data_IF_215810277107
#
_entry.id   IF_215810277107
#
_cell.length_a   1.000
_cell.length_b   1.000
_cell.length_c   1.000
_cell.angle_alpha   90.00
_cell.angle_beta   90.00
_cell.angle_gamma   90.00
#
_symmetry.space_group_name_H-M   'P 1'
#
loop_
_entity.id
_entity.type
_entity.pdbx_description
1 polymer ?
#
# COMPACT_ATOMS: atom_id res chain seq x y z
N UNK A 1 72.52 64.99 -6.35
CA UNK A 1 71.64 65.16 -5.35
C UNK A 1 70.50 63.66 -5.42
N UNK A 2 70.62 61.98 -5.30
CA UNK A 2 69.47 61.56 -5.53
C UNK A 2 68.55 61.34 -4.68
N UNK A 3 67.16 61.29 -5.53
CA UNK A 3 65.77 60.83 -5.45
C UNK A 3 65.59 59.81 -4.39
N UNK A 4 65.20 59.23 -3.72
CA UNK A 4 64.64 58.71 -2.90
C UNK A 4 63.23 57.74 -3.77
N UNK A 5 63.77 56.03 -4.20
CA UNK A 5 61.72 55.89 -4.45
C UNK A 5 61.04 55.67 -3.63
N UNK A 6 59.71 55.33 -3.42
CA UNK A 6 58.99 55.07 -1.95
C UNK A 6 58.57 53.57 -2.74
N UNK A 7 58.99 52.48 -0.79
CA UNK A 7 58.75 51.39 -1.03
C UNK A 7 57.66 50.73 -1.27
N UNK A 8 57.41 49.70 -2.19
CA UNK A 8 56.12 48.80 -2.54
C UNK A 8 56.48 47.51 -1.51
N UNK A 9 55.76 47.70 -0.23
CA UNK A 9 55.97 46.68 0.56
C UNK A 9 54.45 46.21 1.54
N UNK A 10 53.40 46.82 0.72
CA UNK A 10 52.09 46.08 1.19
C UNK A 10 51.08 44.84 0.46
N UNK A 11 51.56 44.93 -0.36
CA UNK A 11 51.01 44.02 -1.25
C UNK A 11 50.85 42.70 -0.90
N UNK A 12 51.73 42.11 -0.36
CA UNK A 12 52.11 40.26 -0.15
C UNK A 12 51.72 40.51 1.18
N UNK A 13 50.66 40.45 1.85
CA UNK A 13 50.06 40.23 3.21
C UNK A 13 48.77 39.89 3.21
N UNK A 14 48.22 40.82 1.73
CA UNK A 14 46.62 40.34 1.62
C UNK A 14 47.16 39.26 0.73
N UNK A 15 47.91 38.66 0.02
CA UNK A 15 47.54 37.70 -0.98
C UNK A 15 47.38 36.31 0.00
N UNK A 16 48.45 36.43 1.37
CA UNK A 16 48.53 34.97 1.96
C UNK A 16 47.35 34.93 2.67
N UNK A 17 46.53 36.22 3.40
CA UNK A 17 45.53 35.94 4.34
C UNK A 17 44.44 35.35 3.34
N UNK A 18 44.24 35.55 1.96
CA UNK A 18 43.36 35.24 0.74
C UNK A 18 43.71 33.90 0.35
N UNK A 19 44.66 33.14 0.57
CA UNK A 19 44.87 31.85 0.08
C UNK A 19 45.19 31.19 1.24
N UNK A 20 45.23 31.55 2.67
CA UNK A 20 45.05 31.13 3.79
C UNK A 20 43.62 30.59 4.38
N UNK A 21 42.43 31.53 3.55
CA UNK A 21 41.20 31.74 3.81
C UNK A 21 40.63 30.41 2.42
N UNK A 22 41.50 30.42 1.59
CA UNK A 22 41.09 29.26 0.90
C UNK A 22 41.01 28.06 0.77
N UNK A 23 42.40 27.56 1.52
CA UNK A 23 42.62 26.69 1.93
C UNK A 23 41.81 26.40 3.20
N UNK A 24 41.33 27.31 4.26
CA UNK A 24 40.37 26.39 5.30
C UNK A 24 39.09 26.11 4.83
N UNK A 25 38.78 26.61 3.33
CA UNK A 25 37.64 26.25 2.98
C UNK A 25 37.35 24.97 1.90
N UNK A 26 38.39 24.58 1.77
CA UNK A 26 38.69 23.16 1.11
C UNK A 26 38.91 21.91 1.95
N UNK A 27 38.63 21.59 3.22
CA UNK A 27 38.89 20.90 4.01
C UNK A 27 37.99 20.47 4.95
N UNK A 28 36.53 20.88 4.43
CA UNK A 28 35.77 20.20 4.60
C UNK A 28 34.38 19.30 3.98
N UNK A 29 34.56 19.08 2.73
CA UNK A 29 33.98 18.12 1.82
C UNK A 29 33.97 16.75 2.08
N UNK A 30 33.44 16.45 3.42
CA UNK A 30 33.15 14.93 3.30
C UNK A 30 31.97 14.90 2.51
N UNK A 31 31.85 13.99 1.39
CA UNK A 31 30.75 13.70 0.65
C UNK A 31 29.77 12.46 1.62
N UNK A 32 28.60 13.02 1.43
CA UNK A 32 27.63 11.99 2.47
C UNK A 32 27.84 10.93 1.62
N UNK A 33 27.90 9.49 2.46
CA UNK A 33 27.58 8.09 1.83
C UNK A 33 26.83 8.29 0.54
N UNK A 34 26.50 7.80 -0.48
CA UNK A 34 25.78 7.50 -1.44
C UNK A 34 24.48 6.66 -1.26
N UNK A 35 23.65 7.43 -1.23
CA UNK A 35 21.74 6.53 -1.00
C UNK A 35 22.00 5.20 -0.86
N UNK A 36 22.41 4.42 -1.93
CA UNK A 36 22.66 3.15 -2.11
C UNK A 36 23.19 2.25 -0.97
N UNK A 37 24.34 3.19 -0.43
CA UNK A 37 25.01 2.60 0.61
C UNK A 37 24.09 2.70 2.09
N UNK A 38 23.39 3.43 2.22
CA UNK A 38 22.15 3.34 3.50
C UNK A 38 21.55 2.11 3.61
N UNK A 39 21.14 1.28 2.58
CA UNK A 39 20.28 0.12 2.84
C UNK A 39 20.93 -1.11 2.92
N UNK A 40 20.64 -1.27 4.61
CA UNK A 40 20.89 -2.91 5.10
C UNK A 40 20.91 -3.71 4.05
N UNK A 41 21.47 -4.89 3.82
CA UNK A 41 21.60 -6.14 2.93
C UNK A 41 20.68 -7.03 4.15
N UNK A 42 19.66 -7.45 3.49
CA UNK A 42 18.77 -8.12 4.53
C UNK A 42 18.86 -9.63 3.57
N UNK A 43 19.50 -10.68 4.60
CA UNK A 43 19.94 -11.75 4.12
C UNK A 43 18.40 -12.76 3.69
N UNK A 44 17.84 -12.89 2.51
CA UNK A 44 16.42 -13.64 2.45
C UNK A 44 16.96 -14.85 2.07
N UNK A 45 16.04 -15.55 2.01
CA UNK A 45 16.43 -17.23 1.61
C UNK A 45 16.35 -17.47 0.09
N UNK A 46 16.98 -18.18 -0.43
CA UNK A 46 17.76 -18.01 -1.85
C UNK A 46 16.34 -19.34 -2.48
N UNK A 47 15.63 -19.54 -1.54
CA UNK A 47 14.67 -20.76 -1.94
C UNK A 47 13.31 -20.75 -1.22
N UNK A 48 11.83 -20.87 -1.80
CA UNK A 48 10.91 -20.96 -0.63
C UNK A 48 10.87 -22.12 0.04
N UNK A 49 10.16 -22.06 1.25
CA UNK A 49 10.56 -23.18 1.99
C UNK A 49 8.88 -24.29 1.57
N UNK A 50 8.93 -24.67 0.66
CA UNK A 50 7.34 -25.02 -0.06
C UNK A 50 7.83 -26.71 -0.15
N UNK A 51 6.10 -27.11 0.41
CA UNK A 51 6.47 -28.83 0.35
C UNK A 51 6.68 -29.56 -0.87
N UNK A 52 7.30 -30.39 -0.61
CA UNK A 52 7.78 -30.91 -1.83
C UNK A 52 7.01 -31.29 -3.06
N UNK A 53 5.57 -31.53 -2.44
CA UNK A 53 4.52 -31.72 -3.33
C UNK A 53 4.00 -30.42 -4.01
N UNK A 54 4.38 -28.82 -3.61
CA UNK A 54 3.34 -28.15 -4.44
C UNK A 54 5.27 -27.65 -4.88
N UNK A 55 6.32 -27.96 -4.59
CA UNK A 55 7.61 -27.78 -5.92
C UNK A 55 7.46 -28.43 -7.09
N UNK A 56 6.82 -30.06 -7.03
CA UNK A 56 6.82 -30.92 -8.05
C UNK A 56 5.43 -30.63 -9.37
N UNK A 57 4.67 -29.79 -8.29
CA UNK A 57 3.56 -29.25 -9.25
C UNK A 57 3.72 -27.73 -10.19
N UNK A 58 4.87 -27.20 -9.52
CA UNK A 58 5.60 -25.77 -9.76
C UNK A 58 6.17 -25.58 -10.88
N UNK A 59 6.73 -26.39 -11.11
CA UNK A 59 8.33 -27.00 -11.95
C UNK A 59 7.73 -27.29 -13.76
N UNK A 60 6.44 -27.62 -13.66
CA UNK A 60 5.62 -27.76 -14.90
C UNK A 60 5.09 -26.41 -15.37
N UNK A 61 5.84 -25.81 -16.58
CA UNK A 61 5.77 -25.24 -17.95
C UNK A 61 4.68 -24.06 -17.79
N UNK A 62 4.08 -23.84 -16.51
CA UNK A 62 3.16 -22.38 -16.57
C UNK A 62 3.69 -21.55 -16.82
N UNK A 63 3.39 -20.20 -17.50
CA UNK A 63 3.76 -19.19 -17.98
C UNK A 63 4.06 -18.06 -16.51
N UNK A 64 4.90 -17.13 -16.48
CA UNK A 64 4.94 -16.22 -15.38
C UNK A 64 3.76 -15.99 -14.85
N UNK A 65 2.94 -16.02 -13.62
CA UNK A 65 1.29 -15.15 -13.70
C UNK A 65 2.34 -13.77 -13.27
N UNK A 66 1.61 -12.90 -14.17
CA UNK A 66 1.56 -11.26 -14.30
C UNK A 66 0.58 -10.61 -13.07
N UNK A 67 1.59 -10.29 -11.84
CA UNK A 67 1.44 -9.99 -10.68
C UNK A 67 0.85 -9.04 -10.52
N UNK A 68 0.60 -7.63 -11.92
CA UNK A 68 0.03 -6.85 -12.15
C UNK A 68 -1.89 -7.06 -12.59
N UNK A 69 -2.45 -8.18 -12.82
CA UNK A 69 -3.26 -8.42 -13.30
C UNK A 69 -3.87 -9.84 -13.24
N UNK A 70 -2.95 -10.05 -11.88
CA UNK A 70 -2.99 -11.72 -11.46
C UNK A 70 -4.40 -12.39 -11.03
N UNK A 71 -5.92 -11.41 -11.22
CA UNK A 71 -7.26 -12.01 -10.88
C UNK A 71 -7.97 -12.83 -12.16
N UNK A 72 -7.14 -11.89 -13.50
CA UNK A 72 -7.31 -12.96 -14.76
C UNK A 72 -7.12 -14.28 -14.98
N UNK A 73 -6.09 -14.72 -14.07
CA UNK A 73 -5.87 -16.34 -14.01
C UNK A 73 -7.16 -17.02 -13.43
N UNK A 74 -8.17 -16.81 -12.58
CA UNK A 74 -9.43 -17.17 -12.19
C UNK A 74 -10.52 -16.91 -14.22
N UNK A 75 -10.07 -16.81 -14.69
CA UNK A 75 -10.78 -16.89 -16.31
C UNK A 75 -12.02 -16.47 -15.94
N UNK A 76 -12.61 -15.53 -15.00
CA UNK A 76 -13.95 -15.52 -14.58
C UNK A 76 -14.02 -13.41 -15.07
N UNK A 77 -14.67 -13.59 -16.49
CA UNK A 77 -15.35 -11.91 -17.22
C UNK A 77 -15.77 -11.00 -15.81
N UNK A 78 -16.73 -11.58 -15.01
CA UNK A 78 -17.53 -10.75 -14.21
C UNK A 78 -16.67 -10.26 -12.80
N UNK A 79 -15.33 -10.77 -12.71
CA UNK A 79 -14.56 -10.72 -11.68
C UNK A 79 -13.61 -9.59 -12.22
N UNK A 80 -12.80 -9.53 -13.64
CA UNK A 80 -12.39 -8.91 -14.55
C UNK A 80 -13.38 -7.61 -15.03
N UNK A 81 -14.67 -7.10 -15.23
CA UNK A 81 -14.99 -5.87 -15.15
C UNK A 81 -15.43 -5.19 -13.75
N UNK A 82 -15.96 -6.15 -12.59
CA UNK A 82 -15.44 -5.75 -11.31
C UNK A 82 -14.25 -4.87 -10.91
N UNK A 83 -13.33 -5.77 -10.92
CA UNK A 83 -11.54 -4.69 -11.30
C UNK A 83 -11.75 -3.74 -11.91
N UNK A 84 -11.88 -3.97 -12.95
CA UNK A 84 -11.47 -2.85 -13.64
C UNK A 84 -12.18 -1.91 -13.14
N UNK A 85 -13.67 -1.58 -13.15
CA UNK A 85 -14.82 -0.03 -12.05
C UNK A 85 -13.92 -0.19 -11.49
N UNK A 86 -13.71 -1.03 -10.36
CA UNK A 86 -13.33 -0.67 -9.01
C UNK A 86 -12.23 0.26 -9.00
N UNK A 87 -11.15 0.19 -9.80
CA UNK A 87 -9.97 0.60 -10.12
C UNK A 87 -9.96 1.99 -10.81
N UNK A 88 -11.53 2.26 -11.36
CA UNK A 88 -11.39 3.44 -12.29
C UNK A 88 -12.39 4.34 -11.26
N UNK A 89 -13.14 3.97 -9.97
CA UNK A 89 -14.21 5.07 -9.24
C UNK A 89 -13.73 4.73 -7.68
N UNK A 90 -13.01 3.80 -7.21
CA UNK A 90 -12.92 3.49 -6.06
C UNK A 90 -12.55 5.13 -5.09
N UNK A 91 -13.25 5.32 -4.23
CA UNK A 91 -12.86 6.83 -3.59
C UNK A 91 -11.73 6.66 -2.58
N UNK A 92 -11.07 5.57 -2.20
CA UNK A 92 -9.52 5.46 -1.66
C UNK A 92 -8.39 5.35 -2.34
N UNK A 93 -8.50 5.12 -3.87
CA UNK A 93 -7.72 5.61 -5.20
C UNK A 93 -7.49 7.38 -5.32
N UNK A 94 -8.60 7.38 -5.44
CA UNK A 94 -8.78 8.93 -5.45
C UNK A 94 -8.31 10.04 -4.49
N UNK A 95 -8.13 9.17 -2.87
CA UNK A 95 -7.63 9.60 -2.19
C UNK A 95 -6.07 10.14 -2.17
N UNK A 96 -5.52 8.55 -2.18
CA UNK A 96 -4.22 8.00 -2.66
C UNK A 96 -3.64 8.81 -3.87
N UNK A 97 -4.49 9.34 -5.26
CA UNK A 97 -3.49 9.91 -6.04
C UNK A 97 -3.15 11.46 -5.55
N UNK A 98 -5.05 12.15 -4.82
CA UNK A 98 -4.78 13.20 -4.28
C UNK A 98 -3.65 13.56 -3.82
N UNK A 99 -3.18 12.58 -2.58
CA UNK A 99 -1.97 12.56 -1.69
C UNK A 99 -0.47 12.63 -2.64
N UNK A 100 -0.41 11.74 -3.52
CA UNK A 100 0.74 11.81 -4.17
C UNK A 100 0.52 13.29 -5.04
N UNK A 101 -0.53 14.17 -5.64
CA UNK A 101 -0.62 15.07 -5.99
C UNK A 101 -0.42 16.66 -5.03
N UNK A 102 0.00 16.20 -3.75
CA UNK A 102 -0.20 17.07 -2.80
C UNK A 102 1.38 16.81 -1.90
N UNK A 103 2.34 15.63 -2.29
CA UNK A 103 3.17 15.39 -2.12
C UNK A 103 4.41 15.97 -3.38
N UNK A 104 4.01 15.52 -4.62
CA UNK A 104 4.41 16.32 -5.92
C UNK A 104 4.50 17.76 -6.04
N UNK A 105 3.82 18.52 -5.73
CA UNK A 105 3.55 20.15 -5.31
C UNK A 105 4.51 20.61 -3.82
N UNK A 106 4.49 19.88 -2.93
CA UNK A 106 5.51 20.14 -1.89
C UNK A 106 6.86 19.99 -2.05
N UNK A 107 7.06 18.88 -3.23
CA UNK A 107 8.74 18.31 -3.23
C UNK A 107 9.01 19.81 -4.36
N UNK A 108 8.16 19.94 -5.24
CA UNK A 108 8.42 21.85 -6.42
C UNK A 108 8.22 22.94 -5.19
N UNK A 109 7.47 23.11 -4.50
CA UNK A 109 7.59 24.51 -3.28
C UNK A 109 8.94 23.92 -2.83
N UNK A 110 9.28 22.88 -2.04
CA UNK A 110 10.76 22.36 -1.69
C UNK A 110 11.93 23.09 -2.39
N UNK A 111 11.84 22.69 -3.88
CA UNK A 111 12.46 22.91 -4.83
C UNK A 111 12.74 24.79 -4.93
N UNK A 112 11.29 25.12 -5.35
CA UNK A 112 11.45 26.62 -5.11
C UNK A 112 12.00 27.17 -4.54
N UNK A 113 12.14 27.09 -2.98
CA UNK A 113 12.54 27.63 -2.21
C UNK A 113 14.02 27.86 -1.96
N UNK A 114 14.75 27.07 -2.90
CA UNK A 114 16.48 26.84 -2.92
C UNK A 114 16.66 28.40 -4.05
N UNK A 115 15.28 28.44 -4.42
CA UNK A 115 15.41 29.85 -5.47
C UNK A 115 16.00 30.97 -4.88
N UNK A 116 15.59 32.68 -5.51
CA UNK A 116 15.69 33.86 -4.96
C UNK A 116 14.22 33.92 -4.53
N UNK A 117 14.40 34.40 -3.76
CA UNK A 117 12.87 35.01 -3.01
C UNK A 117 12.70 37.06 -3.33
N UNK A 118 11.55 37.09 -3.66
CA UNK A 118 11.42 38.52 -3.89
C UNK A 118 10.62 38.69 -3.18
N UNK A 119 10.13 40.05 -2.21
CA UNK A 119 9.35 40.14 -1.30
C UNK A 119 8.72 41.89 -1.33
N UNK A 120 7.70 42.09 -1.41
CA UNK A 120 7.47 43.89 -0.82
C UNK A 120 7.44 43.62 0.47
N UNK A 121 8.36 45.18 0.77
CA UNK A 121 8.52 44.86 2.47
C UNK A 121 8.37 46.42 2.83
N UNK A 122 7.52 46.52 4.07
CA UNK A 122 7.29 47.94 4.24
C UNK A 122 7.81 47.73 6.10
N UNK A 123 8.84 48.37 6.53
CA UNK A 123 9.08 48.22 7.64
C UNK A 123 9.54 49.71 8.27
N UNK A 124 8.47 50.43 9.41
CA UNK A 124 8.82 51.17 10.38
C UNK A 124 10.39 51.25 10.98
N UNK A 125 11.41 52.02 10.71
CA UNK A 125 12.89 52.16 11.17
C UNK A 125 12.75 53.52 11.73
N UNK A 126 13.82 53.35 12.81
CA UNK A 126 14.27 54.22 14.08
C UNK A 126 15.98 54.58 14.03
N UNK A 127 16.00 55.71 13.46
CA UNK A 127 17.58 56.25 13.32
C UNK A 127 18.09 55.61 14.96
N UNK A 128 19.02 55.08 14.85
CA UNK A 128 20.21 54.78 15.86
C UNK A 128 20.46 55.82 16.70
N UNK A 129 19.84 57.51 16.31
CA UNK A 129 20.49 58.42 17.56
C UNK A 129 18.60 59.09 17.72
N UNK A 130 17.75 58.37 17.35
CA UNK A 130 16.49 58.56 17.65
C UNK A 130 15.83 59.63 17.80
N UNK A 131 16.10 60.25 16.86
CA UNK A 131 15.86 61.54 16.42
C UNK A 131 14.78 61.61 15.31
N UNK A 132 14.79 60.70 14.10
CA UNK A 132 14.39 60.64 12.96
C UNK A 132 13.61 59.24 12.75
N UNK A 133 12.30 58.99 12.34
CA UNK A 133 11.48 57.93 12.29
C UNK A 133 11.62 57.96 10.42
N UNK A 134 11.79 56.58 10.46
CA UNK A 134 11.65 56.56 8.81
C UNK A 134 10.69 55.18 8.51
N UNK A 135 10.28 55.46 7.24
CA UNK A 135 9.42 54.53 7.06
C UNK A 135 9.96 53.89 5.54
N UNK A 136 10.08 52.45 5.65
CA UNK A 136 11.21 52.04 4.16
C UNK A 136 10.41 50.94 3.99
N UNK A 137 10.05 51.28 2.66
CA UNK A 137 8.91 50.54 1.84
C UNK A 137 9.78 50.46 0.15
N UNK A 138 9.73 49.37 -0.32
CA UNK A 138 10.87 48.51 -1.39
C UNK A 138 10.28 46.77 -1.43
N UNK A 139 11.00 46.26 -2.58
CA UNK A 139 11.41 45.37 -3.01
C UNK A 139 12.55 44.29 -2.14
N UNK A 140 12.33 43.36 -1.60
CA UNK A 140 13.41 42.68 -0.99
C UNK A 140 14.26 41.20 -1.68
N UNK A 141 15.24 41.84 -1.75
CA UNK A 141 15.46 40.01 -2.98
C UNK A 141 16.31 39.57 -1.53
N UNK A 142 16.15 37.81 -1.42
CA UNK A 142 16.53 37.12 -0.52
C UNK A 142 17.24 35.58 -1.22
N UNK A 143 18.15 35.61 -1.14
CA UNK A 143 18.94 34.27 -1.80
C UNK A 143 19.37 33.78 -1.02
N UNK A 144 19.39 32.49 -0.74
CA UNK A 144 20.09 31.52 0.29
C UNK A 144 20.75 30.67 -0.73
N UNK A 145 22.06 30.57 -1.02
CA UNK A 145 22.76 30.09 -2.03
C UNK A 145 22.79 28.63 -1.19
N UNK A 146 21.99 27.26 -2.06
CA UNK A 146 22.27 26.07 -1.16
C UNK A 146 23.73 25.21 -1.56
N UNK A 147 24.42 25.32 -0.99
CA UNK A 147 25.67 24.49 -0.51
C UNK A 147 25.11 23.17 -1.11
N UNK A 148 25.94 22.57 -1.95
CA UNK A 148 25.35 21.31 -2.78
C UNK A 148 24.65 20.23 -1.88
N UNK A 149 25.62 19.84 -0.60
CA UNK A 149 25.38 18.95 0.60
C UNK A 149 24.19 19.64 0.94
N UNK A 150 23.46 20.47 1.26
CA UNK A 150 21.66 21.01 1.81
C UNK A 150 20.87 20.71 0.67
N UNK A 151 21.72 21.43 -0.78
CA UNK A 151 20.57 21.28 -1.74
C UNK A 151 20.09 19.66 -2.14
N UNK A 152 21.47 18.98 -1.93
CA UNK A 152 21.04 17.30 -2.27
C UNK A 152 20.67 16.60 -1.19
N UNK A 153 20.58 16.97 0.43
CA UNK A 153 19.36 16.36 1.18
C UNK A 153 18.11 17.10 0.85
N UNK A 154 17.74 18.18 0.85
CA UNK A 154 16.44 18.38 0.52
C UNK A 154 15.65 18.24 -0.71
N UNK A 155 16.83 17.97 -1.80
CA UNK A 155 15.88 16.68 -3.21
C UNK A 155 15.55 15.47 -2.61
N UNK A 156 16.46 14.79 -2.15
CA UNK A 156 16.58 13.65 -1.59
C UNK A 156 15.52 13.36 -0.93
N UNK A 157 14.97 13.99 0.53
CA UNK A 157 13.69 13.90 1.23
C UNK A 157 12.75 14.27 0.36
N UNK A 158 12.54 15.11 -0.09
CA UNK A 158 11.15 15.07 -1.23
C UNK A 158 10.97 13.99 -1.87
N UNK A 159 12.31 13.47 -2.53
CA UNK A 159 12.19 12.34 -3.69
C UNK A 159 11.57 11.38 -2.97
N UNK A 160 12.01 10.91 -1.73
CA UNK A 160 11.52 9.51 -0.74
C UNK A 160 10.65 10.03 -0.36
N UNK A 161 9.92 11.22 0.13
CA UNK A 161 8.51 11.41 0.31
C UNK A 161 7.56 10.88 -0.70
N UNK A 162 7.63 11.22 -1.82
CA UNK A 162 6.80 11.05 -3.10
C UNK A 162 7.09 9.38 -3.59
N UNK A 163 8.23 9.22 -3.21
CA UNK A 163 8.26 7.52 -3.61
C UNK A 163 7.53 6.60 -2.48
N UNK A 164 7.43 7.15 -1.51
CA UNK A 164 6.37 6.47 -0.05
C UNK A 164 5.12 6.78 -0.63
N UNK A 165 4.45 7.89 -1.04
CA UNK A 165 3.26 7.86 -1.43
C UNK A 165 2.76 7.77 -2.76
N UNK A 166 4.05 6.81 -3.49
CA UNK A 166 3.70 6.31 -4.86
C UNK A 166 3.54 4.60 -3.86
N UNK A 167 4.25 4.74 -3.11
CA UNK A 167 4.55 2.78 -2.74
C UNK A 167 3.03 2.75 -1.77
N UNK A 168 2.67 3.64 -1.31
CA UNK A 168 1.08 3.51 -0.43
C UNK A 168 -0.04 3.37 -1.46
N UNK A 169 0.28 4.36 -2.45
CA UNK A 169 -0.85 4.26 -3.93
C UNK A 169 -1.16 2.48 -4.52
N UNK A 170 0.06 2.57 -4.32
CA UNK A 170 0.54 1.00 -5.13
C UNK A 170 -0.08 -0.55 -4.24
N UNK A 171 -0.06 0.20 -2.37
CA UNK A 171 -0.42 -0.65 -1.77
C UNK A 171 -2.01 -0.67 -1.49
N UNK A 172 -2.76 0.28 -1.65
CA UNK A 172 -3.78 0.57 -2.03
C UNK A 172 -4.55 -0.01 -3.33
N UNK A 173 -3.98 0.04 -4.28
CA UNK A 173 -4.25 -0.23 -5.18
C UNK A 173 -4.13 -2.37 -4.59
N UNK A 174 -3.56 -3.07 -4.38
CA UNK A 174 -3.35 -4.35 -4.56
C UNK A 174 -4.41 -4.54 -3.43
N UNK A 175 -4.84 -3.96 -1.75
CA UNK A 175 -5.64 -4.33 -1.14
C UNK A 175 -6.72 -4.05 -1.86
N UNK A 176 -7.39 -3.09 -2.45
CA UNK A 176 -8.85 -2.80 -3.10
C UNK A 176 -8.97 -4.43 -4.32
N UNK A 177 -8.23 -4.30 -4.96
CA UNK A 177 -7.71 -5.40 -5.77
C UNK A 177 -8.59 -6.79 -5.10
N UNK A 178 -7.49 -7.01 -4.04
CA UNK A 178 -7.48 -8.24 -3.21
C UNK A 178 -9.24 -8.43 -2.56
N UNK A 179 -9.83 -7.26 -1.89
CA UNK A 179 -10.60 -6.87 -1.19
C UNK A 179 -11.88 -7.20 -2.31
N UNK A 180 -11.88 -6.55 -3.43
CA UNK A 180 -12.60 -7.01 -4.43
C UNK A 180 -12.77 -8.62 -5.04
N UNK A 181 -11.87 -9.14 -4.80
CA UNK A 181 -11.94 -10.35 -5.59
C UNK A 181 -12.37 -11.41 -4.40
N UNK A 182 -12.19 -11.37 -3.06
CA UNK A 182 -12.06 -11.87 -1.72
C UNK A 182 -13.86 -11.84 -1.68
N UNK A 183 -14.37 -10.25 -1.95
CA UNK A 183 -15.82 -10.18 -1.81
C UNK A 183 -16.52 -10.43 -2.47
N UNK A 184 -16.21 -10.74 -4.08
CA UNK A 184 -17.15 -11.27 -4.87
C UNK A 184 -17.34 -12.92 -5.18
N UNK A 185 -16.15 -13.64 -4.95
CA UNK A 185 -15.96 -14.87 -4.26
C UNK A 185 -16.93 -15.36 -2.88
N UNK A 186 -17.14 -14.88 -1.89
CA UNK A 186 -17.82 -14.70 -0.90
C UNK A 186 -19.14 -14.63 -0.99
N UNK A 187 -19.68 -13.90 -2.38
CA UNK A 187 -21.32 -13.29 -2.84
C UNK A 187 -21.38 -14.94 -3.13
N UNK A 188 -20.26 -15.16 -4.51
CA UNK A 188 -20.89 -16.43 -5.23
C UNK A 188 -20.97 -17.51 -4.11
N UNK A 189 -20.54 -17.50 -3.52
CA UNK A 189 -20.37 -18.99 -2.38
C UNK A 189 -21.64 -18.56 -1.49
N UNK A 190 -21.93 -17.56 -1.35
CA UNK A 190 -23.04 -17.41 -0.18
C UNK A 190 -24.43 -17.63 -1.19
N UNK A 191 -24.43 -17.30 -2.52
CA UNK A 191 -25.75 -17.65 -3.38
C UNK A 191 -25.66 -18.71 -3.88
N UNK A 192 -24.83 -19.82 -4.10
CA UNK A 192 -24.66 -21.04 -4.53
C UNK A 192 -25.09 -21.97 -2.80
N UNK A 193 -24.86 -21.69 -2.07
CA UNK A 193 -24.95 -21.89 -0.48
C UNK A 193 -26.77 -21.95 -0.33
N UNK A 194 -27.44 -20.72 -0.22
CA UNK A 194 -28.56 -20.59 -0.31
C UNK A 194 -29.60 -21.57 -1.33
N UNK A 195 -28.97 -21.80 -2.38
CA UNK A 195 -29.38 -22.55 -3.62
C UNK A 195 -29.27 -24.10 -3.38
N UNK A 196 -28.38 -24.33 -2.71
CA UNK A 196 -28.23 -25.80 -1.87
C UNK A 196 -29.35 -25.94 -0.51
N UNK A 197 -28.82 -25.32 0.41
CA UNK A 197 -30.14 -25.18 1.51
C UNK A 197 -31.54 -25.07 0.64
N UNK A 198 -31.77 -24.70 0.06
CA UNK A 198 -33.30 -24.69 -0.62
C UNK A 198 -34.01 -25.84 -0.95
N UNK A 199 -32.67 -26.51 -1.80
CA UNK A 199 -32.86 -28.15 -2.35
C UNK A 199 -33.06 -28.99 -1.30
N UNK A 200 -32.40 -28.81 -0.45
CA UNK A 200 -32.39 -29.60 0.86
C UNK A 200 -33.56 -29.17 2.11
N UNK A 201 -33.83 -28.06 1.69
CA UNK A 201 -35.57 -28.02 2.63
C UNK A 201 -36.66 -28.62 1.92
N UNK A 202 -36.21 -28.39 0.25
CA UNK A 202 -37.66 -29.09 -0.04
C UNK A 202 -37.25 -30.90 -0.27
N UNK A 203 -36.05 -31.53 -0.05
CA UNK A 203 -36.01 -32.70 0.56
C UNK A 203 -36.39 -32.97 2.16
N UNK A 204 -36.36 -32.46 2.71
CA UNK A 204 -36.47 -32.01 4.35
C UNK A 204 -38.29 -32.30 3.94
N UNK A 205 -39.15 -31.86 3.21
CA UNK A 205 -40.43 -31.65 3.52
C UNK A 205 -41.05 -32.92 2.75
N UNK A 206 -39.94 -33.42 1.68
CA UNK A 206 -40.37 -34.71 1.22
C UNK A 206 -40.22 -35.75 2.25
N UNK A 207 -39.22 -35.80 3.04
CA UNK A 207 -39.05 -36.53 3.98
C UNK A 207 -40.42 -36.76 5.00
N UNK A 208 -40.80 -35.25 5.61
CA UNK A 208 -41.80 -35.34 6.42
C UNK A 208 -43.04 -36.06 5.85
N UNK A 209 -43.71 -35.48 4.62
CA UNK A 209 -44.72 -36.09 4.20
C UNK A 209 -44.37 -37.48 3.86
N UNK A 210 -43.69 -38.57 3.51
CA UNK A 210 -43.11 -40.12 3.75
C UNK A 210 -43.61 -40.43 4.99
N UNK A 211 -42.85 -39.93 6.03
CA UNK A 211 -42.60 -40.13 7.32
C UNK A 211 -44.28 -40.04 8.05
N UNK A 212 -44.95 -38.95 7.49
CA UNK A 212 -46.66 -39.14 7.85
C UNK A 212 -47.42 -39.93 7.58
N UNK A 213 -46.92 -40.31 5.81
CA UNK A 213 -47.57 -41.61 5.49
C UNK A 213 -47.27 -42.81 6.56
N UNK A 214 -46.15 -43.37 6.66
CA UNK A 214 -45.40 -44.21 7.80
C UNK A 214 -46.40 -44.42 8.66
N UNK A 215 -46.49 -43.24 9.51
CA UNK A 215 -47.49 -43.00 10.87
C UNK A 215 -48.54 -43.35 10.64
N UNK A 216 -49.30 -42.79 9.37
CA UNK A 216 -50.76 -43.13 9.26
C UNK A 216 -51.16 -44.83 9.27
N UNK A 217 -49.95 -45.10 8.33
CA UNK A 217 -50.21 -46.86 8.33
C UNK A 217 -49.49 -47.82 9.66
N UNK A 218 -49.31 -47.13 10.69
CA UNK A 218 -48.70 -47.22 11.84
C UNK A 218 -47.26 -47.45 12.22
N UNK A 219 -46.34 -47.46 10.83
CA UNK A 219 -44.98 -48.17 10.74
C UNK A 219 -43.90 -47.22 11.33
N UNK A 220 -44.12 -46.07 12.01
CA UNK A 220 -43.43 -44.80 12.80
C UNK A 220 -44.22 -44.66 13.64
N UNK A 221 -43.24 -43.75 14.84
CA UNK A 221 -43.98 -42.88 16.03
C UNK A 221 -44.32 -41.86 15.46
N UNK A 222 -45.65 -40.92 16.49
CA UNK A 222 -45.45 -39.90 16.46
C UNK A 222 -44.24 -38.71 16.65
N UNK A 223 -43.48 -39.08 17.27
CA UNK A 223 -42.26 -38.80 17.52
C UNK A 223 -41.18 -38.81 16.38
N UNK A 224 -41.39 -39.43 15.17
CA UNK A 224 -40.07 -39.48 14.14
C UNK A 224 -40.89 -38.48 13.74
N UNK A 225 -42.66 -38.06 13.01
CA UNK A 225 -43.15 -37.28 12.59
C UNK A 225 -42.88 -35.59 13.20
N UNK A 226 -42.70 -35.70 14.14
CA UNK A 226 -42.21 -33.91 14.87
C UNK A 226 -41.08 -33.95 14.25
N UNK A 227 -40.02 -34.97 14.70
CA UNK A 227 -38.48 -35.15 14.12
C UNK A 227 -38.13 -34.75 12.53
N UNK A 228 -39.02 -35.17 12.34
CA UNK A 228 -38.74 -34.79 10.69
C UNK A 228 -39.45 -33.82 10.28
N UNK A 229 -40.02 -33.17 11.02
CA UNK A 229 -41.01 -31.64 10.69
C UNK A 229 -39.87 -30.92 11.15
N UNK A 230 -39.38 -30.69 12.51
CA UNK A 230 -38.03 -30.41 12.86
C UNK A 230 -37.26 -29.80 12.06
N UNK A 231 -36.81 -31.23 11.49
CA UNK A 231 -35.50 -30.64 10.49
C UNK A 231 -35.74 -30.16 9.53
N UNK A 232 -37.33 -29.72 9.17
CA UNK A 232 -37.54 -29.25 7.84
C UNK A 232 -36.94 -27.86 7.70
N UNK A 233 -37.60 -27.40 9.26
CA UNK A 233 -37.67 -25.73 9.81
C UNK A 233 -36.36 -25.13 9.96
N UNK A 234 -35.77 -26.31 10.79
CA UNK A 234 -34.31 -25.73 10.42
C UNK A 234 -33.28 -25.81 9.33
N UNK A 235 -33.66 -26.21 8.36
CA UNK A 235 -32.80 -26.04 7.16
C UNK A 235 -33.70 -25.22 6.31
N UNK A 236 -34.57 -24.83 6.36
CA UNK A 236 -35.69 -23.72 6.24
C UNK A 236 -34.64 -22.37 6.93
N UNK A 237 -34.48 -22.67 8.20
CA UNK A 237 -33.83 -21.01 9.06
C UNK A 237 -32.58 -21.29 8.76
N UNK A 238 -31.72 -22.07 8.44
CA UNK A 238 -30.65 -21.49 8.19
C UNK A 238 -30.14 -21.43 6.76
N UNK A 239 -31.19 -21.51 5.76
CA UNK A 239 -31.11 -20.31 4.39
C UNK A 239 -31.12 -19.30 4.79
N UNK A 240 -31.58 -19.01 5.59
CA UNK A 240 -31.23 -17.36 6.09
C UNK A 240 -30.24 -16.35 6.00
N UNK A 241 -28.99 -17.42 6.62
CA UNK A 241 -27.48 -16.81 6.87
C UNK A 241 -27.00 -16.57 5.33
N UNK A 242 -27.37 -17.58 4.73
CA UNK A 242 -26.43 -17.42 3.38
C UNK A 242 -26.95 -15.79 2.31
N UNK A 243 -28.43 -15.87 3.00
CA UNK A 243 -28.75 -15.13 2.21
C UNK A 243 -28.39 -13.20 2.54
N UNK A 244 -28.43 -13.32 3.80
CA UNK A 244 -27.81 -12.04 4.13
C UNK A 244 -26.42 -12.45 4.59
N UNK A 245 -25.17 -13.38 4.15
CA UNK A 245 -24.11 -12.87 3.58
C UNK A 245 -23.97 -12.01 2.00
N UNK A 246 -24.83 -12.83 1.25
CA UNK A 246 -24.50 -12.40 -0.19
C UNK A 246 -25.13 -11.18 -0.36
N UNK A 247 -26.39 -10.58 0.68
CA UNK A 247 -26.53 -9.50 0.62
C UNK A 247 -26.09 -8.25 1.00
N UNK A 248 -24.66 -8.85 2.39
CA UNK A 248 -23.79 -7.95 2.71
C UNK A 248 -22.38 -7.64 2.34
N UNK A 249 -22.45 -8.65 1.15
CA UNK A 249 -21.16 -9.14 0.15
C UNK A 249 -21.44 -7.99 -1.14
N UNK A 250 -22.90 -8.04 -1.49
CA UNK A 250 -23.32 -7.17 -2.56
C UNK A 250 -23.05 -5.63 -1.76
N UNK A 251 -23.10 -5.30 -0.80
CA UNK A 251 -23.22 -4.04 -0.36
C UNK A 251 -21.51 -3.41 -0.45
N UNK A 252 -21.24 -4.65 0.26
CA UNK A 252 -19.42 -4.02 0.24
C UNK A 252 -18.77 -3.86 -1.36
N UNK A 253 -19.24 -4.65 -2.09
CA UNK A 253 -18.93 -4.72 -2.97
C UNK A 253 -19.37 -3.40 -4.00
N UNK A 254 -20.47 -2.69 -3.55
CA UNK A 254 -21.00 -1.68 -3.85
C UNK A 254 -20.21 -0.33 -3.57
N UNK A 255 -19.44 -0.52 -1.95
CA UNK A 255 -18.74 0.53 -1.59
C UNK A 255 -17.45 0.49 -2.26
N UNK A 256 -17.02 -0.85 -2.33
CA UNK A 256 -15.68 -1.00 -3.18
C UNK A 256 -15.31 -0.31 -4.88
N UNK A 257 -16.68 -0.16 -5.55
CA UNK A 257 -16.84 0.05 -6.71
C UNK A 257 -16.97 1.80 -6.64
N UNK A 258 -17.42 2.12 -5.63
CA UNK A 258 -17.58 3.50 -5.15
C UNK A 258 -19.19 3.94 -5.39
N UNK A 259 -20.01 3.08 -5.72
CA UNK A 259 -21.23 3.04 -6.33
C UNK A 259 -22.22 2.45 -5.41
N UNK A 260 -23.09 3.37 -4.53
CA UNK A 260 -24.02 2.16 -3.84
C UNK A 260 -25.09 1.76 -4.77
N UNK A 261 -25.18 2.68 -6.11
CA UNK A 261 -27.16 1.42 -7.03
C UNK A 261 -25.83 1.06 -8.54
N UNK A 262 -24.51 0.69 -7.84
CA UNK A 262 -23.90 0.11 -8.92
C UNK A 262 -24.60 -1.54 -9.31
N UNK A 263 -25.28 -1.77 -10.49
CA UNK A 263 -25.40 -2.84 -11.25
C UNK A 263 -24.27 -3.83 -10.76
N UNK A 264 -24.51 -5.03 -10.13
CA UNK A 264 -23.84 -5.95 -9.94
C UNK A 264 -24.50 -7.65 -10.12
N UNK A 265 -23.32 -8.35 -10.24
CA UNK A 265 -23.82 -9.88 -11.48
C UNK A 265 -24.79 -10.01 -10.86
N UNK A 266 -25.71 -10.69 -11.88
CA UNK A 266 -27.16 -11.38 -11.28
C UNK A 266 -26.69 -12.59 -10.65
N UNK A 267 -27.42 -13.73 -9.81
CA UNK A 267 -27.34 -14.62 -8.98
C UNK A 267 -27.05 -15.85 -10.18
N UNK A 268 -26.19 -16.30 -10.30
CA UNK A 268 -25.51 -17.41 -11.50
C UNK A 268 -26.43 -18.46 -10.92
N UNK A 269 -27.24 -19.08 -11.89
CA UNK A 269 -27.71 -20.46 -12.51
C UNK A 269 -27.16 -21.64 -11.92
N UNK A 270 -25.37 -21.28 -12.74
CA UNK A 270 -24.88 -22.54 -12.62
C UNK A 270 -23.56 -22.26 -11.78
N UNK A 271 -23.06 -23.11 -11.01
CA UNK A 271 -21.57 -22.89 -10.12
C UNK A 271 -20.95 -23.04 -11.43
N UNK A 272 -20.18 -22.40 -11.88
CA UNK A 272 -18.53 -23.04 -12.68
C UNK A 272 -17.74 -23.55 -11.85
N UNK A 273 -17.12 -24.79 -11.65
CA UNK A 273 -16.29 -24.95 -10.48
C UNK A 273 -15.46 -23.58 -10.92
N UNK A 274 -14.37 -23.70 -9.24
CA UNK A 274 -13.42 -23.20 -9.46
C UNK A 274 -12.31 -23.23 -10.01
N UNK A 275 -11.94 -21.94 -11.04
CA UNK A 275 -10.59 -22.30 -11.84
C UNK A 275 -9.19 -22.70 -11.10
N UNK A 276 -8.96 -23.89 -11.45
CA UNK A 276 -7.41 -24.12 -11.22
C UNK A 276 -6.90 -23.72 -11.42
N UNK A 277 -5.84 -22.34 -10.54
CA UNK A 277 -4.56 -22.09 -11.25
C UNK A 277 -3.45 -22.82 -10.95
N UNK A 278 -2.71 -22.68 -12.41
CA UNK A 278 -1.45 -23.17 -12.07
C UNK A 278 -0.48 -22.12 -11.82
N UNK A 279 0.00 -22.36 -10.67
CA UNK A 279 1.08 -21.34 -10.50
C UNK A 279 2.53 -21.77 -10.77
N UNK A 280 2.96 -21.06 -11.73
CA UNK A 280 4.36 -21.23 -12.22
C UNK A 280 5.33 -20.06 -11.32
N UNK A 281 5.54 -20.43 -10.08
CA UNK A 281 6.68 -19.15 -9.56
C UNK A 281 8.18 -19.83 -10.04
N UNK A 282 8.57 -18.59 -11.25
CA UNK A 282 9.57 -18.79 -11.69
C UNK A 282 10.57 -17.87 -10.95
N UNK A 283 9.81 -17.05 -10.21
CA UNK A 283 10.75 -15.90 -9.62
C UNK A 283 11.49 -16.33 -8.44
N UNK A 284 12.54 -15.89 -8.33
CA UNK A 284 13.42 -16.06 -6.67
C UNK A 284 12.76 -15.15 -5.58
N UNK A 285 12.50 -15.85 -4.51
CA UNK A 285 12.09 -15.04 -3.14
C UNK A 285 12.38 -13.65 -3.27
N UNK A 286 13.77 -13.16 -3.26
CA UNK A 286 13.97 -11.96 -2.73
C UNK A 286 13.57 -10.74 -4.01
N UNK A 287 13.69 -11.19 -5.38
CA UNK A 287 12.75 -10.30 -6.69
C UNK A 287 11.16 -9.77 -6.04
N UNK A 288 10.41 -11.00 -5.42
CA UNK A 288 9.49 -10.80 -5.25
C UNK A 288 9.02 -9.79 -4.13
N UNK A 289 10.04 -10.07 -2.91
CA UNK A 289 9.90 -9.09 -1.67
C UNK A 289 9.87 -7.86 -1.99
N UNK A 290 11.24 -7.83 -2.78
CA UNK A 290 11.31 -5.94 -3.31
C UNK A 290 9.99 -5.28 -4.11
N UNK A 291 9.72 -6.29 -4.65
CA UNK A 291 8.66 -5.44 -5.18
C UNK A 291 7.11 -5.14 -4.55
N UNK A 292 7.21 -5.73 -3.58
CA UNK A 292 6.03 -5.77 -2.49
C UNK A 292 6.25 -4.00 -1.64
N UNK A 293 5.42 -3.06 -2.18
CA UNK A 293 4.66 -1.79 -2.17
C UNK A 293 5.36 -1.37 -0.28
N UNK A 294 5.02 -2.29 0.76
CA UNK A 294 5.18 -2.24 2.47
C UNK A 294 7.08 -2.37 2.25
N UNK A 295 7.41 -3.22 1.61
CA UNK A 295 8.89 -3.29 1.15
C UNK A 295 9.76 -2.52 0.45
N UNK A 296 9.11 -1.59 -0.52
CA UNK A 296 9.77 -0.35 -1.09
C UNK A 296 9.31 0.92 -0.24
N UNK A 297 8.02 1.09 0.82
CA UNK A 297 7.89 2.30 1.29
C UNK A 297 8.94 2.50 2.45
N UNK A 298 9.19 1.44 3.41
CA UNK A 298 10.41 0.79 4.38
C UNK A 298 11.96 1.36 3.93
N UNK A 299 12.09 0.65 2.84
CA UNK A 299 13.08 1.25 1.59
C UNK A 299 13.05 3.20 1.58
N UNK A 300 12.34 3.47 1.28
CA UNK A 300 12.40 4.56 1.42
C UNK A 300 11.89 5.69 2.49
N UNK A 301 11.77 4.78 3.18
CA UNK A 301 12.14 5.67 4.99
C UNK A 301 13.02 5.60 5.14
N UNK A 302 14.43 4.94 5.15
CA UNK A 302 15.46 4.40 5.14
C UNK A 302 15.90 5.51 4.46
N UNK A 303 15.80 5.85 3.10
CA UNK A 303 16.52 7.43 2.39
C UNK A 303 15.84 8.36 3.29
N UNK A 304 14.89 8.56 3.24
CA UNK A 304 14.07 10.03 3.91
C UNK A 304 15.10 10.67 4.90
N UNK A 305 15.47 9.26 6.12
CA UNK A 305 16.02 9.46 7.04
C UNK A 305 17.83 9.68 7.01
N UNK A 306 18.34 8.99 6.57
CA UNK A 306 19.96 9.04 5.67
C UNK A 306 20.10 10.56 5.30
N UNK A 307 18.65 11.41 4.12
CA UNK A 307 18.44 12.76 4.15
C UNK A 307 18.28 13.68 5.00
N UNK A 308 17.56 13.32 6.13
CA UNK A 308 17.52 14.14 7.13
C UNK A 308 18.76 14.23 7.90
N UNK A 309 19.34 13.07 8.31
CA UNK A 309 20.97 13.34 8.43
C UNK A 309 22.04 13.84 7.87
N UNK A 310 22.10 14.19 6.80
CA UNK A 310 22.33 14.75 5.79
C UNK A 310 22.19 16.35 6.22
N UNK A 311 20.87 16.66 5.87
CA UNK A 311 20.12 18.10 6.26
C UNK A 311 21.13 18.92 7.44
N UNK A 312 20.29 17.38 8.42
CA UNK A 312 21.12 18.55 10.05
C UNK A 312 22.82 18.45 10.10
N UNK A 313 23.08 17.82 9.26
CA UNK A 313 24.68 18.08 8.90
C UNK A 313 25.04 19.18 8.32
N UNK A 314 24.62 19.60 7.42
CA UNK A 314 24.91 20.60 6.59
C UNK A 314 24.22 21.94 7.09
N UNK A 315 23.14 21.82 8.06
CA UNK A 315 22.50 22.98 9.06
C UNK A 315 23.99 23.44 10.09
N UNK A 316 24.86 22.11 10.23
CA UNK A 316 25.65 23.09 11.34
C UNK A 316 26.95 23.64 10.10
N UNK A 317 26.91 23.56 8.92
CA UNK A 317 28.05 24.43 8.29
C UNK A 317 27.40 25.77 7.88
N UNK A 318 28.76 26.71 7.35
CA UNK A 318 28.60 27.74 7.17
C UNK A 318 27.29 28.06 5.99
N UNK A 319 26.69 29.55 6.49
CA UNK A 319 25.19 29.62 5.11
C UNK A 319 26.10 30.84 4.11
N UNK A 320 25.55 31.01 3.28
CA UNK A 320 25.93 32.00 1.91
C UNK A 320 24.66 32.50 1.46
N UNK A 321 24.59 33.58 2.04
CA UNK A 321 22.55 34.50 1.45
C UNK A 321 23.09 35.35 -0.05
N UNK A 322 22.91 35.63 -0.50
CA UNK A 322 22.24 37.27 -0.91
C UNK A 322 21.68 37.75 -0.79
N UNK A 323 21.51 39.03 -0.14
CA UNK A 323 20.40 39.98 0.44
C UNK A 323 20.29 41.29 -0.80
N UNK A 324 19.42 41.71 -1.09
CA UNK A 324 19.24 43.28 -1.95
C UNK A 324 18.12 43.75 -1.62
N UNK A 325 18.14 44.70 -1.86
CA UNK A 325 16.68 45.76 -1.23
C UNK A 325 16.68 46.88 -2.04
N UNK A 326 16.12 47.17 -3.25
CA UNK A 326 15.29 49.01 -3.63
C UNK A 326 14.61 49.00 -3.29
N UNK A 327 13.76 50.47 -2.64
CA UNK A 327 12.96 51.14 -1.87
C UNK A 327 13.36 52.22 -1.56
N UNK A 328 12.26 52.82 -1.00
CA UNK A 328 12.14 54.36 -0.72
C UNK A 328 12.26 53.73 0.61
N UNK A 329 12.82 55.39 1.22
CA UNK A 329 12.66 55.75 2.91
C UNK A 329 12.11 57.23 2.74
N UNK A 330 10.42 56.85 3.59
CA UNK A 330 9.53 58.17 3.86
C UNK A 330 10.25 58.54 5.09
N UNK A 331 10.81 60.07 5.55
CA UNK A 331 10.59 60.51 7.05
C UNK A 331 9.57 60.30 7.34
N UNK A 332 9.15 60.20 8.36
CA UNK A 332 7.71 60.38 9.36
C UNK A 332 8.27 61.59 10.77
N UNK A 333 9.04 61.85 10.56
CA UNK A 333 9.23 62.75 11.94
C UNK A 333 9.84 63.95 11.67
N UNK A 334 8.93 65.13 12.07
CA UNK A 334 9.46 66.56 12.16
C UNK A 334 8.62 67.91 11.25
N UNK A 335 8.52 68.55 11.26
CA UNK A 335 7.32 69.43 10.81
C UNK A 335 7.72 70.02 9.59
N UNK A 336 8.71 69.67 8.81
CA UNK A 336 9.76 70.37 7.41
C UNK A 336 10.37 69.75 6.78
N UNK A 337 10.23 68.16 6.13
CA UNK A 337 10.78 68.30 5.89
C UNK A 337 10.74 66.23 5.25
N UNK A 338 9.71 65.71 4.23
CA UNK A 338 9.38 65.28 3.70
C UNK A 338 10.34 64.41 2.61
N UNK A 339 11.61 64.31 3.23
CA UNK A 339 12.81 63.46 2.55
C UNK A 339 12.33 62.10 2.35
N UNK A 340 11.86 62.20 0.59
CA UNK A 340 11.86 60.81 -0.22
C UNK A 340 13.51 60.41 -0.56
N UNK A 341 13.90 59.35 -0.29
CA UNK A 341 15.39 59.03 -0.46
C UNK A 341 15.05 57.15 -1.21
N UNK A 342 15.65 57.63 -2.19
CA UNK A 342 15.82 56.22 -2.69
C UNK A 342 17.08 55.79 -2.13
N UNK A 343 16.88 54.27 -1.65
CA UNK A 343 17.99 53.10 -0.94
C UNK A 343 18.05 52.15 -1.66
N UNK A 344 19.71 51.86 -2.03
CA UNK A 344 19.40 50.25 -2.87
C UNK A 344 21.02 49.86 -1.90
N UNK A 345 20.51 48.47 -1.58
CA UNK A 345 21.92 47.90 -0.98
C UNK A 345 21.87 46.15 -1.75
N UNK A 346 22.61 46.14 -2.25
CA UNK A 346 22.67 44.37 -2.65
C UNK A 346 24.51 44.11 -1.62
N UNK A 347 24.42 42.72 -1.56
CA UNK A 347 25.77 41.86 -0.87
C UNK A 347 25.65 40.92 -0.57
N UNK A 348 26.50 39.55 -0.65
CA UNK A 348 26.68 38.58 -0.13
C UNK A 348 26.43 38.83 1.56
N UNK A 349 25.82 37.86 2.49
CA UNK A 349 25.73 37.45 3.93
C UNK A 349 26.49 36.74 4.69
N UNK A 350 27.22 36.36 5.46
CA UNK A 350 27.66 35.18 5.60
C UNK A 350 27.44 34.83 6.97
N UNK A 351 26.65 33.59 7.46
CA UNK A 351 26.51 33.53 8.99
C UNK A 351 26.94 31.90 8.87
N UNK A 352 27.88 31.92 10.32
CA UNK A 352 28.26 30.53 10.41
C UNK A 352 28.08 30.25 12.08
N UNK A 353 27.58 29.01 12.64
CA UNK A 353 26.70 29.05 13.80
C UNK A 353 28.26 28.71 15.01
N UNK A 354 28.25 29.69 15.67
CA UNK A 354 29.76 29.39 16.48
C UNK A 354 29.52 28.36 17.82
N UNK A 355 27.62 28.70 18.46
CA UNK A 355 27.94 28.32 19.69
C UNK A 355 25.88 28.27 20.39
N UNK A 356 25.72 27.01 20.60
CA UNK A 356 23.71 27.18 19.90
C UNK A 356 23.78 26.02 21.33
N UNK A 357 24.76 26.04 22.69
CA UNK A 357 24.19 25.33 23.55
C UNK A 357 24.20 23.60 23.37
N UNK A 358 24.93 23.22 22.40
CA UNK A 358 24.73 21.99 22.03
C UNK A 358 23.24 21.27 21.29
N UNK A 359 22.70 22.26 20.77
CA UNK A 359 21.47 22.01 19.82
C UNK A 359 21.17 21.28 18.93
N UNK A 360 22.79 21.55 18.01
CA UNK A 360 23.27 20.91 16.90
C UNK A 360 23.68 19.98 16.69
N UNK A 361 24.28 19.35 18.08
CA UNK A 361 24.71 18.29 18.19
C UNK A 361 23.58 16.87 18.29
N UNK A 362 22.63 18.04 19.90
CA UNK A 362 21.68 16.82 20.06
C UNK A 362 20.22 16.74 18.75
N UNK A 363 20.37 17.63 17.72
CA UNK A 363 19.22 17.34 16.46
C UNK A 363 19.95 16.50 15.50
N UNK A 364 21.56 16.59 15.14
CA UNK A 364 22.55 15.58 14.45
C UNK A 364 22.21 14.07 15.19
N UNK A 365 22.22 13.90 16.32
CA UNK A 365 22.05 12.29 17.13
C UNK A 365 20.94 11.72 16.90
N UNK A 366 19.77 13.20 17.30
CA UNK A 366 18.26 12.53 17.12
C UNK A 366 17.83 12.30 15.29
N UNK A 367 18.61 12.80 14.84
CA UNK A 367 18.35 12.36 13.46
C UNK A 367 19.01 11.09 12.71
N UNK A 368 20.21 10.75 13.29
CA UNK A 368 21.05 9.43 13.64
C UNK A 368 20.53 8.25 14.28
N UNK A 369 19.27 8.67 15.39
CA UNK A 369 18.89 7.37 15.85
C UNK A 369 17.53 7.25 15.17
N UNK A 370 16.99 8.28 14.91
CA UNK A 370 16.05 8.14 13.74
C UNK A 370 16.49 7.40 12.38
N UNK A 371 17.90 7.13 11.84
CA UNK A 371 17.88 6.48 10.62
C UNK A 371 18.05 5.34 11.14
N UNK A 372 18.53 4.77 12.50
CA UNK A 372 18.51 3.45 12.80
C UNK A 372 17.36 3.08 13.45
N UNK A 373 15.84 3.39 13.58
CA UNK A 373 14.76 3.24 13.53
C UNK A 373 14.87 2.33 12.18
N UNK A 374 14.63 3.43 10.67
CA UNK A 374 14.22 3.15 9.66
C UNK A 374 14.40 1.86 9.44
N UNK A 375 16.30 2.21 9.52
CA UNK A 375 16.82 0.62 9.11
C UNK A 375 16.39 -0.40 9.89
N UNK A 376 15.96 -0.34 11.65
CA UNK A 376 15.74 -1.94 12.10
C UNK A 376 14.00 -1.97 11.80
N UNK A 377 12.96 -0.94 11.61
CA UNK A 377 12.11 -1.06 10.72
C UNK A 377 11.43 -1.59 9.69
N UNK A 378 12.80 -1.45 8.16
CA UNK A 378 13.08 -2.12 7.12
C UNK A 378 13.55 -3.90 7.27
N UNK A 379 14.47 -4.12 8.20
CA UNK A 379 14.62 -5.20 8.72
C UNK A 379 13.28 -6.37 9.04
N UNK A 380 12.70 -5.19 9.51
CA UNK A 380 11.12 -5.96 9.97
C UNK A 380 10.71 -6.30 9.15
N UNK A 381 10.04 -5.27 8.00
CA UNK A 381 9.26 -5.59 6.66
C UNK A 381 9.80 -6.44 6.06
N UNK A 382 11.16 -6.35 5.77
CA UNK A 382 11.77 -8.06 4.79
C UNK A 382 11.59 -8.85 5.14
N UNK A 383 11.75 -9.22 6.96
CA UNK A 383 11.40 -10.58 7.27
C UNK A 383 9.67 -11.08 7.70
N UNK A 384 9.16 -9.91 7.92
CA UNK A 384 7.69 -10.32 7.76
C UNK A 384 7.36 -10.50 6.17
N UNK A 385 6.94 -9.85 5.10
CA UNK A 385 7.02 -10.02 3.94
C UNK A 385 7.77 -11.48 3.46
N UNK A 386 8.78 -11.95 3.93
CA UNK A 386 8.87 -13.75 3.69
C UNK A 386 7.85 -14.32 4.49
N UNK A 387 7.94 -14.02 5.61
CA UNK A 387 7.08 -14.88 6.40
C UNK A 387 5.88 -15.27 6.06
N UNK A 388 5.15 -14.43 5.60
CA UNK A 388 3.80 -13.72 4.94
C UNK A 388 4.01 -14.81 3.89
N UNK A 389 4.57 -14.27 2.95
CA UNK A 389 5.07 -15.61 1.68
C UNK A 389 4.84 -16.47 1.64
N UNK A 390 5.77 -17.13 2.70
CA UNK A 390 6.00 -18.73 3.34
C UNK A 390 4.51 -19.37 3.46
N UNK A 391 3.77 -18.29 4.73
CA UNK A 391 2.72 -19.16 5.29
C UNK A 391 1.71 -19.13 4.29
N UNK A 392 1.38 -18.07 3.24
CA UNK A 392 0.24 -18.00 2.45
C UNK A 392 0.55 -19.36 1.36
N UNK A 393 1.49 -19.62 0.89
CA UNK A 393 1.80 -20.54 -0.20
C UNK A 393 1.86 -22.13 0.92
N UNK A 394 1.86 -22.17 2.40
CA UNK A 394 1.75 -23.38 3.38
C UNK A 394 0.28 -23.36 3.47
N UNK A 395 -0.82 -22.69 3.49
CA UNK A 395 -1.96 -22.38 3.47
C UNK A 395 -2.93 -22.29 2.19
N UNK A 396 -2.31 -22.25 1.25
CA UNK A 396 -2.80 -22.60 -0.40
C UNK A 396 -2.59 -24.08 -0.15
N UNK A 397 -1.40 -24.61 0.11
CA UNK A 397 -1.19 -26.40 0.13
C UNK A 397 -2.17 -27.30 0.31
N UNK A 398 -2.69 -26.63 1.41
CA UNK A 398 -3.84 -26.94 2.86
C UNK A 398 -4.70 -26.96 2.38
N UNK A 399 -4.92 -25.74 1.35
CA UNK A 399 -6.76 -25.79 1.43
C UNK A 399 -6.51 -26.39 -0.40
N UNK A 400 -5.74 -26.85 -0.93
CA UNK A 400 -5.97 -27.44 -2.28
C UNK A 400 -6.28 -29.03 -2.06
N UNK A 401 -5.25 -29.41 -0.63
CA UNK A 401 -5.11 -30.48 -0.17
C UNK A 401 -6.70 -31.08 0.19
N UNK A 402 -7.33 -30.21 1.23
CA UNK A 402 -9.00 -30.16 1.57
C UNK A 402 -9.98 -29.93 0.53
N UNK A 403 -9.64 -29.50 -0.14
CA UNK A 403 -10.66 -29.15 -1.81
C UNK A 403 -10.34 -30.72 -2.22
N UNK A 404 -9.65 -31.15 -2.71
CA UNK A 404 -9.22 -32.57 -3.14
C UNK A 404 -9.63 -33.81 -2.74
N UNK A 405 -10.12 -33.85 -1.40
CA UNK A 405 -10.69 -34.37 -0.85
C UNK A 405 -11.71 -33.82 -0.67
N UNK A 406 -12.46 -32.83 -0.64
CA UNK A 406 -13.47 -32.27 -0.58
C UNK A 406 -14.72 -32.75 -1.90
N UNK A 407 -13.72 -33.16 -2.74
CA UNK A 407 -14.61 -33.29 -4.20
C UNK A 407 -14.80 -34.16 -4.36
N UNK A 408 -13.42 -35.54 -3.69
CA UNK A 408 -13.39 -36.68 -3.60
C UNK A 408 -14.75 -37.33 -2.69
N UNK A 409 -15.12 -37.01 -1.90
CA UNK A 409 -16.36 -37.46 -1.08
C UNK A 409 -17.43 -36.82 -1.77
N UNK A 410 -17.17 -35.52 -2.39
CA UNK A 410 -18.96 -35.35 -3.39
C UNK A 410 -19.09 -36.18 -4.30
N UNK A 411 -17.79 -36.82 -5.34
CA UNK A 411 -18.25 -37.58 -6.09
C UNK A 411 -18.74 -38.66 -5.72
N UNK A 412 -18.39 -39.26 -4.42
CA UNK A 412 -18.85 -40.86 -3.58
C UNK A 412 -20.41 -40.50 -3.38
N UNK A 413 -20.71 -38.91 -2.89
CA UNK A 413 -22.01 -39.48 -2.09
C UNK A 413 -22.55 -38.87 -3.33
N UNK A 414 -22.20 -38.18 -4.34
CA UNK A 414 -23.29 -38.03 -5.73
C UNK A 414 -24.07 -39.67 -6.62
N UNK A 415 -22.29 -40.32 -6.46
CA UNK A 415 -23.10 -41.43 -6.92
C UNK A 415 -23.62 -42.49 -6.15
N UNK A 416 -23.54 -42.54 -4.84
CA UNK A 416 -24.48 -43.27 -4.05
C UNK A 416 -25.72 -42.47 -4.23
N UNK A 417 -26.02 -41.30 -3.87
CA UNK A 417 -27.23 -40.95 -4.19
C UNK A 417 -27.96 -41.15 -5.94
N UNK A 418 -27.18 -41.33 -7.01
CA UNK A 418 -27.72 -41.99 -8.28
C UNK A 418 -27.85 -42.99 -7.89
N UNK A 419 -27.27 -44.08 -7.14
CA UNK A 419 -27.16 -45.56 -7.51
C UNK A 419 -28.85 -45.75 -6.44
N UNK A 420 -29.36 -44.97 -4.97
CA UNK A 420 -30.22 -45.46 -4.47
C UNK A 420 -31.41 -44.60 -5.29
N UNK A 421 -31.07 -43.56 -5.78
CA UNK A 421 -32.71 -43.54 -6.64
C UNK A 421 -32.80 -44.54 -7.99
N UNK A 422 -31.70 -45.19 -8.59
CA UNK A 422 -31.88 -46.08 -9.44
C UNK A 422 -32.93 -47.46 -8.74
N UNK A 423 -32.01 -47.94 -7.73
CA UNK A 423 -32.54 -48.85 -7.03
C UNK A 423 -34.00 -48.60 -6.42
N UNK A 424 -34.38 -47.48 -5.83
CA UNK A 424 -35.49 -47.11 -5.24
C UNK A 424 -36.47 -46.92 -6.74
N UNK A 425 -36.07 -46.74 -7.70
CA UNK A 425 -37.03 -47.17 -9.10
C UNK A 425 -37.41 -48.13 -9.21
N UNK A 426 -36.49 -49.25 -8.93
CA UNK A 426 -36.43 -50.48 -9.13
C UNK A 426 -37.33 -51.09 -7.98
N UNK A 427 -37.67 -50.62 -7.22
CA UNK A 427 -38.36 -51.14 -5.48
C UNK A 427 -37.35 -51.57 -4.85
N UNK A 428 -36.58 -51.31 -4.83
CA UNK A 428 -34.99 -52.10 -4.30
C UNK A 428 -34.98 -51.62 -2.77
N UNK A 429 -35.03 -49.99 -2.66
CA UNK A 429 -34.91 -48.74 -1.37
C UNK A 429 -36.40 -47.94 -1.46
N UNK A 430 -36.50 -47.51 -0.20
CA UNK A 430 -37.67 -46.63 0.19
C UNK A 430 -37.20 -45.50 0.02
N UNK A 431 -38.56 -44.33 -0.21
CA UNK A 431 -38.20 -42.93 -0.25
C UNK A 431 -37.52 -42.45 1.04
N UNK A 432 -37.24 -42.91 2.14
CA UNK A 432 -36.72 -42.60 3.01
C UNK A 432 -35.20 -42.20 3.02
N UNK A 433 -34.73 -43.59 2.36
CA UNK A 433 -33.19 -44.23 1.86
C UNK A 433 -33.25 -43.51 0.73
N UNK A 434 -33.67 -42.94 0.15
CA UNK A 434 -33.72 -41.81 -1.26
C UNK A 434 -33.29 -40.49 -0.89
N UNK A 435 -34.42 -40.21 0.07
CA UNK A 435 -34.59 -38.65 0.73
C UNK A 435 -32.88 -38.39 1.44
N UNK A 436 -32.52 -39.58 2.37
CA UNK A 436 -31.26 -39.45 3.09
C UNK A 436 -29.83 -39.14 2.41
N UNK A 437 -29.88 -40.34 1.09
CA UNK A 437 -28.60 -40.06 -0.10
C UNK A 437 -28.56 -38.76 -0.49
N UNK A 438 -29.91 -37.99 -0.98
CA UNK A 438 -29.83 -36.85 -1.70
C UNK A 438 -29.39 -35.90 -0.64
N UNK A 439 -29.82 -35.86 0.38
CA UNK A 439 -29.50 -35.00 1.57
C UNK A 439 -27.66 -34.88 1.76
N UNK A 440 -27.26 -36.44 1.91
CA UNK A 440 -26.10 -36.82 2.06
C UNK A 440 -25.15 -36.11 1.17
N UNK A 441 -25.61 -36.23 -0.42
CA UNK A 441 -24.99 -35.67 -1.66
C UNK A 441 -24.75 -34.02 -1.78
N UNK A 442 -25.99 -33.47 -1.33
CA UNK A 442 -26.17 -31.76 -1.09
C UNK A 442 -25.26 -30.93 0.09
N UNK A 443 -25.29 -32.33 1.16
CA UNK A 443 -24.60 -31.63 2.20
C UNK A 443 -22.96 -31.61 1.99
N UNK A 444 -22.70 -32.73 1.01
CA UNK A 444 -21.16 -32.53 0.51
C UNK A 444 -20.88 -31.93 -0.31
N UNK A 445 -21.95 -31.34 -0.91
CA UNK A 445 -21.47 -30.41 -1.73
C UNK A 445 -21.06 -29.56 -1.63
N UNK A 446 -22.36 -28.51 -0.29
CA UNK A 446 -21.99 -27.83 0.38
C UNK A 446 -20.55 -27.70 1.09
N UNK A 447 -19.91 -29.05 1.82
CA UNK A 447 -18.49 -28.65 2.29
C UNK A 447 -17.34 -28.95 0.76
N UNK A 448 -18.03 -29.41 -0.14
CA UNK A 448 -16.43 -29.14 -1.50
C UNK A 448 -16.93 -27.48 -1.76
N UNK A 449 -18.03 -27.01 -1.54
CA UNK A 449 -17.95 -25.46 -1.87
C UNK A 449 -17.69 -24.75 -1.05
N UNK A 450 -17.66 -24.87 0.09
CA UNK A 450 -16.78 -24.07 1.25
C UNK A 450 -15.51 -24.06 1.39
N UNK A 451 -14.52 -25.23 1.04
CA UNK A 451 -13.42 -25.77 0.72
C UNK A 451 -12.53 -25.27 -0.33
N UNK A 452 -13.98 -24.87 -1.94
CA UNK A 452 -13.37 -24.18 -2.86
C UNK A 452 -13.51 -23.02 -2.67
N UNK A 453 -14.32 -22.23 -1.66
CA UNK A 453 -13.91 -20.76 -1.46
C UNK A 453 -12.64 -20.53 -0.81
N UNK A 454 -12.43 -21.51 0.45
CA UNK A 454 -11.19 -21.03 0.92
C UNK A 454 -9.91 -21.23 0.18
N UNK A 455 -9.91 -22.19 -0.57
CA UNK A 455 -8.53 -22.33 -1.94
C UNK A 455 -8.36 -21.28 -2.37
N UNK A 456 -9.87 -20.56 -3.24
CA UNK A 456 -10.04 -19.15 -3.67
C UNK A 456 -9.28 -18.00 -2.88
N UNK A 457 -9.89 -17.98 -1.94
CA UNK A 457 -9.13 -16.64 -0.95
C UNK A 457 -7.92 -16.66 -0.49
N UNK A 458 -7.32 -18.43 -0.62
CA UNK A 458 -6.10 -18.86 -0.45
C UNK A 458 -5.26 -18.22 -1.19
N UNK A 459 -5.59 -18.34 -2.67
CA UNK A 459 -5.08 -17.86 -3.61
C UNK A 459 -4.88 -16.16 -3.65
N UNK A 460 -5.95 -15.65 -3.28
CA UNK A 460 -6.07 -13.97 -3.28
C UNK A 460 -5.10 -13.00 -2.15
N UNK A 461 -4.70 -14.21 -0.84
CA UNK A 461 -3.92 -14.01 0.15
C UNK A 461 -2.25 -14.12 -0.80
N UNK A 462 -2.18 -15.50 -1.18
CA UNK A 462 -0.79 -15.71 -1.87
C UNK A 462 -0.38 -14.10 -2.68
N UNK A 463 -0.80 -13.68 -3.75
CA UNK A 463 -1.20 -13.11 -4.73
C UNK A 463 -0.60 -11.57 -3.98
N UNK A 464 -1.60 -11.16 -2.77
CA UNK A 464 -1.36 -10.23 -2.14
C UNK A 464 -0.26 -10.04 -0.78
N UNK A 465 0.60 -11.38 -0.21
CA UNK A 465 1.34 -11.58 0.09
C UNK A 465 2.98 -11.92 -1.11
N UNK A 466 2.66 -11.89 -1.98
CA UNK A 466 3.86 -11.44 -3.30
C UNK A 466 3.69 -9.67 -3.74
N UNK A 467 2.23 -9.12 -3.76
CA UNK A 467 3.15 -7.90 -3.50
C UNK A 467 1.96 -6.97 -4.05
N UNK A 468 1.20 -8.09 -4.91
CA UNK A 468 -0.74 -7.73 -5.48
C UNK A 468 -0.26 -6.79 -6.87
N UNK A 469 -1.39 -6.64 -7.30
CA UNK A 469 -1.29 -5.43 -8.51
C UNK A 469 -0.25 -4.21 -8.30
N UNK A 470 0.95 -4.55 -9.05
CA UNK A 470 1.95 -3.63 -8.97
C UNK A 470 1.37 -2.45 -10.09
N UNK A 471 1.86 -1.13 -9.74
CA UNK A 471 1.56 -0.33 -11.06
C UNK A 471 2.45 -0.78 -12.00
N UNK A 472 1.14 -0.35 -13.19
CA UNK A 472 2.19 -0.32 -14.58
C UNK A 472 3.07 0.50 -14.38
N UNK A 473 4.13 0.00 -15.47
CA UNK A 473 5.33 1.10 -15.73
C UNK A 473 5.01 2.29 -15.89
N UNK A 474 5.34 3.63 -14.83
CA UNK A 474 4.96 4.78 -15.89
C UNK A 474 5.60 4.78 -16.93
N UNK A 475 4.65 5.50 -18.23
CA UNK A 475 4.89 5.41 -19.59
C UNK A 475 6.25 6.31 -19.36
N UNK A 476 6.90 6.71 -20.39
CA UNK A 476 8.02 7.30 -20.06
C UNK A 476 8.15 8.91 -20.56
#
# INVERSE_FOLDING_TARGET
MPQRAPHCRRATGSIYVLCLSALALAGCVASPPAPSAAVPVVAVPTAWAAPAAAAASAVTAAAPVDLTSWWRSFEDPELDALVARSLGAAPDLEACAARVRAVRAMAQASNASLGPQLSLVGLPQQSPDGRDNYFQSGIAAQWNVPLSQRQAALKGLAEAELQIALADEQAARATLVAEVARTYFEMRAAERDQQLLKQMAALSDERARITRVLWQTRQVSAAEVESAAAIGVQVRAAAAQPAAEAAQARLRLAVLLGDLQAALPAPADSAAPPVRVALGLSALPADLVRQRAGVRRAEQSVFKAAHATGLARADAQPQISLLGFVGLNFLVSGPASSSLRGVFSAGPAFSMPLFDGGQREANQSARHAEFDVATALYRKEVMQAVAEAQAALLQLDLERQRMAAAVAVEGTALRLADSTDAQARAGLADGLQRTEARRAALQASRDSLRSALAEQVAYVDLFTAFGGAALPAAAP
#
